data_IF_458971989183
#
_entry.id   IF_458971989183
#
_cell.length_a   1.000
_cell.length_b   1.000
_cell.length_c   1.000
_cell.angle_alpha   90.00
_cell.angle_beta   90.00
_cell.angle_gamma   90.00
#
_symmetry.space_group_name_H-M   'P 1'
#
loop_
_entity.id
_entity.type
_entity.pdbx_description
1 polymer ?
#
# COMPACT_ATOMS: atom_id res chain seq x y z
N UNK A 1 -13.84 2.51 -0.34
CA UNK A 1 -15.35 2.89 0.02
C UNK A 1 -16.26 4.01 -1.19
N UNK A 2 -15.87 5.57 -0.94
CA UNK A 2 -16.25 5.95 -2.43
C UNK A 2 -16.42 5.69 -3.61
N UNK A 3 -15.45 4.88 -4.01
CA UNK A 3 -15.84 4.57 -5.37
C UNK A 3 -16.15 3.23 -5.45
N UNK A 4 -16.53 2.19 -6.38
CA UNK A 4 -16.40 1.00 -6.78
C UNK A 4 -15.11 0.83 -7.48
N UNK A 5 -14.65 -0.30 -7.48
CA UNK A 5 -13.38 -1.14 -7.83
C UNK A 5 -13.65 -1.20 -9.79
N UNK A 6 -14.93 -1.15 -10.53
CA UNK A 6 -14.79 -0.75 -11.70
C UNK A 6 -14.93 0.84 -12.10
N UNK A 7 -15.05 1.50 -10.97
CA UNK A 7 -15.18 2.79 -11.17
C UNK A 7 -13.93 3.34 -11.07
N UNK A 8 -13.22 2.82 -10.24
CA UNK A 8 -11.17 3.36 -9.96
C UNK A 8 -11.17 2.65 -11.38
N UNK A 9 -11.23 1.43 -12.05
CA UNK A 9 -10.27 0.74 -13.18
C UNK A 9 -10.92 1.47 -14.30
N UNK A 10 -12.18 2.19 -14.42
CA UNK A 10 -12.82 2.98 -15.57
C UNK A 10 -11.67 4.16 -15.85
N UNK A 11 -11.79 5.01 -14.29
CA UNK A 11 -10.96 6.13 -14.11
C UNK A 11 -9.35 5.90 -14.69
N UNK A 12 -8.44 4.58 -13.84
CA UNK A 12 -7.55 4.46 -14.49
C UNK A 12 -6.85 4.34 -15.53
N UNK A 13 -7.74 3.18 -16.23
CA UNK A 13 -7.49 3.10 -17.97
C UNK A 13 -7.55 4.07 -18.51
N UNK A 14 -8.65 5.21 -18.47
CA UNK A 14 -8.56 6.57 -19.07
C UNK A 14 -7.45 7.55 -19.02
N UNK A 15 -7.14 7.17 -17.97
CA UNK A 15 -6.23 8.72 -17.44
C UNK A 15 -4.91 8.26 -17.29
N UNK A 16 -4.50 7.09 -16.89
CA UNK A 16 -3.40 6.26 -16.81
C UNK A 16 -2.34 6.81 -18.46
N UNK A 17 -3.10 5.91 -19.35
CA UNK A 17 -1.86 6.43 -20.65
C UNK A 17 -1.73 8.28 -21.47
N UNK A 18 -2.47 8.69 -20.46
CA UNK A 18 -2.29 10.22 -20.78
C UNK A 18 -1.74 11.01 -20.01
N UNK A 19 -1.06 10.40 -19.06
CA UNK A 19 -0.30 10.99 -17.78
C UNK A 19 0.64 11.16 -18.16
N UNK A 20 1.67 11.87 -18.00
CA UNK A 20 3.42 11.95 -18.92
C UNK A 20 4.38 11.38 -18.07
N UNK A 21 3.93 11.44 -16.11
CA UNK A 21 4.94 11.17 -15.75
C UNK A 21 6.06 12.12 -14.75
N UNK A 22 5.90 13.44 -15.27
CA UNK A 22 7.06 14.17 -15.16
C UNK A 22 6.90 15.24 -13.90
N UNK A 23 6.41 14.60 -12.95
CA UNK A 23 5.90 14.78 -11.44
C UNK A 23 6.78 13.51 -11.35
N UNK A 24 7.59 13.08 -10.19
CA UNK A 24 8.10 12.60 -9.48
C UNK A 24 7.00 11.98 -8.02
N UNK A 25 6.34 12.66 -7.89
CA UNK A 25 5.12 12.19 -7.32
C UNK A 25 3.89 11.25 -7.95
N UNK A 26 4.07 11.41 -9.40
CA UNK A 26 2.84 10.69 -10.57
C UNK A 26 2.90 9.13 -10.41
N UNK A 27 4.55 8.29 -10.38
CA UNK A 27 4.65 7.35 -10.89
C UNK A 27 4.03 6.65 -8.60
N UNK A 28 4.43 7.49 -7.57
CA UNK A 28 3.80 6.50 -6.97
C UNK A 28 2.08 6.24 -6.28
N UNK A 29 1.71 7.74 -7.22
CA UNK A 29 -0.03 7.71 -6.88
C UNK A 29 -0.08 6.90 -7.89
N UNK A 30 0.33 6.35 -9.55
CA UNK A 30 -0.29 5.37 -10.14
C UNK A 30 0.17 3.91 -9.32
N UNK A 31 1.34 3.62 -8.99
CA UNK A 31 1.94 2.15 -8.30
C UNK A 31 0.66 1.98 -6.89
N UNK A 32 0.31 3.06 -6.07
CA UNK A 32 -0.84 2.34 -5.25
C UNK A 32 -2.27 2.35 -5.76
N UNK A 33 -2.56 3.44 -6.88
CA UNK A 33 -3.97 2.95 -7.75
C UNK A 33 -3.75 1.91 -8.50
N UNK A 34 -3.23 1.39 -9.22
CA UNK A 34 -2.66 0.12 -10.25
C UNK A 34 -2.95 -0.76 -9.14
N UNK A 35 -2.34 -1.01 -7.64
CA UNK A 35 -2.47 -1.96 -6.67
C UNK A 35 -3.52 -2.46 -5.85
N UNK A 36 -4.07 -1.22 -5.97
CA UNK A 36 -5.68 -1.54 -5.52
C UNK A 36 -6.73 -2.16 -6.49
N UNK A 37 -6.12 -1.84 -8.03
CA UNK A 37 -7.39 -2.11 -8.99
C UNK A 37 -7.11 -3.33 -9.43
N UNK A 38 -5.83 -3.86 -8.48
CA UNK A 38 -5.50 -5.75 -9.20
C UNK A 38 -4.27 -5.66 -10.20
N UNK A 39 -3.72 -4.46 -11.11
CA UNK A 39 -3.36 -4.49 -11.86
C UNK A 39 -1.22 -4.56 -11.63
N UNK A 40 -1.07 -5.46 -11.02
CA UNK A 40 0.14 -5.87 -10.53
C UNK A 40 1.54 -5.49 -10.93
N UNK A 41 1.35 -5.71 -12.36
CA UNK A 41 2.64 -5.52 -13.45
C UNK A 41 3.09 -3.43 -13.28
N UNK A 42 1.87 -3.56 -13.08
CA UNK A 42 1.44 -1.50 -13.71
C UNK A 42 2.09 -1.13 -11.84
N UNK A 43 1.73 -1.81 -10.92
CA UNK A 43 1.79 -1.37 -9.50
C UNK A 43 2.92 -1.82 -9.73
N UNK A 44 3.81 -2.63 -9.82
CA UNK A 44 5.47 -2.66 -10.04
C UNK A 44 6.06 -2.38 -10.69
N UNK A 45 6.06 -1.52 -11.89
CA UNK A 45 6.89 -0.50 -12.47
C UNK A 45 6.61 0.86 -12.08
N UNK A 46 5.29 1.45 -12.07
CA UNK A 46 5.42 2.47 -11.00
C UNK A 46 6.62 2.44 -10.00
N UNK A 47 6.34 1.43 -8.69
CA UNK A 47 6.99 1.24 -7.77
C UNK A 47 8.81 1.41 -7.82
N UNK A 48 8.97 0.91 -9.12
CA UNK A 48 10.34 0.54 -9.66
C UNK A 48 10.79 2.15 -10.07
N UNK A 49 10.13 2.96 -10.90
CA UNK A 49 10.25 3.97 -11.48
C UNK A 49 10.41 4.86 -10.57
N UNK A 50 9.51 5.25 -9.46
CA UNK A 50 9.34 5.83 -8.08
C UNK A 50 10.60 5.65 -7.45
N UNK A 51 11.16 4.74 -7.29
CA UNK A 51 12.46 3.74 -6.44
C UNK A 51 13.70 4.65 -7.34
N UNK A 52 13.73 4.29 -8.40
CA UNK A 52 14.98 5.09 -8.86
C UNK A 52 15.04 6.04 -9.82
N UNK A 53 13.82 6.77 -9.32
CA UNK A 53 14.15 8.37 -9.52
C UNK A 53 15.66 8.72 -9.09
N UNK A 54 15.92 8.74 -7.84
CA UNK A 54 17.18 9.81 -7.29
C UNK A 54 18.03 8.54 -7.17
N UNK A 55 17.89 6.93 -7.19
CA UNK A 55 18.92 6.29 -6.80
C UNK A 55 19.59 6.25 -8.42
N UNK A 56 19.16 6.39 -9.47
CA UNK A 56 19.61 6.29 -11.29
C UNK A 56 19.56 7.76 -11.93
N UNK A 57 19.49 8.86 -10.96
CA UNK A 57 19.06 10.39 -11.68
C UNK A 57 18.04 10.45 -12.64
N UNK A 58 16.88 9.51 -12.76
CA UNK A 58 16.15 9.17 -14.30
C UNK A 58 15.96 10.61 -14.58
N UNK A 59 15.63 11.56 -13.99
CA UNK A 59 15.06 13.04 -14.25
C UNK A 59 15.77 14.13 -14.31
N UNK A 60 17.68 13.43 -14.58
CA UNK A 60 18.85 14.24 -14.22
C UNK A 60 19.08 15.22 -13.55
N UNK A 61 18.41 15.81 -12.36
CA UNK A 61 17.93 16.82 -11.59
C UNK A 61 18.14 16.23 -9.99
N UNK A 62 18.63 14.69 -10.07
CA UNK A 62 18.91 14.94 -8.46
C UNK A 62 19.93 15.55 -7.60
N UNK A 63 20.71 16.17 -8.23
CA UNK A 63 21.65 17.21 -7.82
C UNK A 63 20.93 18.16 -7.18
N UNK A 64 20.19 18.98 -8.07
CA UNK A 64 19.19 20.14 -7.39
C UNK A 64 18.41 19.80 -6.21
N UNK A 65 18.40 18.04 -5.67
CA UNK A 65 17.80 17.89 -4.30
C UNK A 65 17.08 16.33 -4.52
N UNK A 66 17.13 15.79 -3.30
CA UNK A 66 16.45 14.35 -3.54
C UNK A 66 14.66 14.82 -3.74
N UNK A 67 13.68 13.64 -4.01
CA UNK A 67 12.48 13.85 -4.51
C UNK A 67 11.90 13.18 -2.88
N UNK A 68 11.92 13.97 -2.01
CA UNK A 68 11.29 13.91 -0.43
C UNK A 68 9.95 13.00 -0.26
N UNK A 69 8.78 13.90 -1.48
CA UNK A 69 7.71 13.55 -1.69
C UNK A 69 7.80 11.98 -2.64
N UNK A 70 8.78 11.75 -3.40
CA UNK A 70 8.34 10.25 -3.65
C UNK A 70 8.82 9.19 -2.91
N UNK A 71 9.71 9.94 -2.24
CA UNK A 71 10.16 9.06 -1.03
C UNK A 71 9.39 8.40 -0.34
N UNK A 72 8.70 9.51 0.32
CA UNK A 72 7.64 9.08 0.78
C UNK A 72 6.49 8.47 0.45
N UNK A 73 6.49 8.44 -0.62
CA UNK A 73 5.19 7.93 -1.58
C UNK A 73 5.44 5.98 -2.09
N UNK A 74 6.72 5.72 -2.13
CA UNK A 74 7.76 4.40 -2.13
C UNK A 74 6.50 3.98 -0.73
N UNK A 75 7.00 4.45 0.14
CA UNK A 75 6.19 3.68 2.07
C UNK A 75 4.75 3.92 1.56
N UNK A 76 3.96 5.18 1.30
CA UNK A 76 2.84 4.74 0.75
C UNK A 76 2.31 3.73 -0.44
N UNK A 77 2.85 3.58 -1.21
CA UNK A 77 3.01 2.30 -2.21
C UNK A 77 2.98 0.76 -1.81
N UNK A 78 4.18 0.87 -0.56
CA UNK A 78 3.69 -0.33 0.61
C UNK A 78 2.94 -0.73 1.04
N UNK A 79 2.32 0.32 2.14
CA UNK A 79 0.86 0.43 3.07
C UNK A 79 -0.09 0.49 2.74
N UNK A 80 -0.38 1.25 1.73
CA UNK A 80 -1.59 1.56 1.07
C UNK A 80 -1.78 1.08 -0.37
N UNK A 81 -0.79 0.32 -0.70
CA UNK A 81 -1.14 -0.36 -2.14
C UNK A 81 -0.97 -1.59 -2.49
N UNK A 82 0.37 -1.94 -1.81
CA UNK A 82 0.53 -3.72 -2.03
C UNK A 82 -0.32 -4.33 -0.47
N UNK A 83 0.05 -3.91 0.74
CA UNK A 83 -0.93 -3.81 1.74
C UNK A 83 -2.01 -3.51 2.14
N UNK A 84 -2.49 -2.95 0.99
CA UNK A 84 -4.10 -2.10 0.77
C UNK A 84 -4.31 -2.51 2.07
N UNK A 85 -3.66 -1.21 3.07
CA UNK A 85 -3.96 -0.95 4.22
C UNK A 85 -5.23 0.00 3.78
N UNK A 86 -5.84 -0.05 4.74
CA UNK A 86 -7.23 1.29 5.10
C UNK A 86 -7.63 1.29 6.58
N UNK A 87 -7.57 2.90 7.07
CA UNK A 87 -8.03 3.41 7.84
C UNK A 87 -8.91 3.95 8.05
N UNK A 88 -10.34 3.74 8.56
CA UNK A 88 -11.80 3.74 8.46
C UNK A 88 -11.89 5.30 9.47
N UNK A 89 -11.07 5.11 10.72
CA UNK A 89 -10.90 5.53 11.87
C UNK A 89 -11.15 4.83 12.63
N UNK A 90 -11.96 4.03 12.68
CA UNK A 90 -12.98 3.04 13.83
C UNK A 90 -12.03 1.49 13.56
N UNK A 91 -11.39 1.00 12.41
CA UNK A 91 -11.17 0.09 12.96
C UNK A 91 -9.87 -0.12 11.02
N UNK A 92 -8.64 -0.71 11.63
CA UNK A 92 -7.70 -1.17 10.01
C UNK A 92 -8.41 -2.40 9.59
N UNK A 93 -8.39 -2.16 7.95
CA UNK A 93 -8.59 -3.08 7.10
C UNK A 93 -7.13 -2.95 5.84
N UNK A 94 -7.42 -4.45 5.62
CA UNK A 94 -6.51 -5.27 4.57
C UNK A 94 -6.88 -5.04 3.55
N UNK A 95 -6.14 -5.51 2.07
CA UNK A 95 -7.11 -5.64 1.06
C UNK A 95 -5.33 -6.67 0.20
N UNK A 96 -4.66 -7.51 1.09
CA UNK A 96 -3.60 -7.81 0.97
C UNK A 96 -2.96 -8.48 -0.62
N UNK A 97 -2.34 -7.60 -1.21
CA UNK A 97 -1.41 -8.28 -2.72
C UNK A 97 -0.28 -7.87 -2.76
N UNK A 98 0.67 -9.06 -2.39
CA UNK A 98 2.27 -8.64 -2.42
C UNK A 98 2.44 -9.19 -3.84
N UNK A 99 3.23 -8.47 -4.48
CA UNK A 99 3.67 -8.38 -6.11
C UNK A 99 4.52 -10.29 -5.75
N UNK A 100 4.01 -10.78 -7.27
CA UNK A 100 4.88 -11.97 -7.17
C UNK A 100 6.28 -12.71 -7.57
N UNK A 101 6.80 -10.66 -7.73
CA UNK A 101 8.55 -10.76 -7.47
C UNK A 101 8.79 -11.38 -6.30
N UNK A 102 8.35 -10.01 -5.04
CA UNK A 102 8.52 -10.75 -3.60
C UNK A 102 8.05 -11.79 -2.97
N UNK A 103 8.87 -12.21 -2.08
CA UNK A 103 8.46 -13.22 -0.67
C UNK A 103 7.76 -13.09 0.33
N UNK A 104 7.91 -11.69 0.43
CA UNK A 104 7.28 -11.20 1.58
C UNK A 104 7.84 -9.63 1.78
N UNK A 105 7.16 -8.93 2.76
CA UNK A 105 7.70 -7.23 3.50
C UNK A 105 6.88 -7.71 4.78
N UNK A 106 7.46 -7.02 5.55
CA UNK A 106 7.18 -6.59 6.72
C UNK A 106 7.72 -4.94 7.10
N UNK A 107 6.03 -4.42 7.57
CA UNK A 107 6.43 -3.02 8.02
C UNK A 107 5.92 -2.83 9.86
N UNK A 108 6.05 -1.00 10.00
CA UNK A 108 5.94 -0.83 10.81
C UNK A 108 4.38 -0.01 10.78
N UNK A 109 3.84 0.09 12.25
CA UNK A 109 3.05 1.33 12.19
C UNK A 109 2.44 1.71 13.72
N UNK A 110 2.42 2.88 13.83
CA UNK A 110 1.48 2.89 15.07
C UNK A 110 0.20 3.59 14.66
N UNK A 111 -1.18 3.20 15.28
CA UNK A 111 -2.22 3.57 15.44
C UNK A 111 -2.79 3.57 17.42
N UNK A 112 -3.08 4.71 17.32
CA UNK A 112 -4.10 5.48 18.86
C UNK A 112 -2.90 4.75 19.85
N UNK A 113 -1.92 5.16 19.87
CA UNK A 113 -0.53 4.94 20.51
C UNK A 113 -0.24 3.17 20.83
N UNK A 114 -0.41 2.02 20.25
CA UNK A 114 -0.01 0.80 19.94
C UNK A 114 0.33 0.80 18.96
N UNK A 115 1.81 -0.18 19.23
CA UNK A 115 2.71 -0.45 17.88
C UNK A 115 2.63 -1.60 17.18
N UNK A 116 2.28 -1.40 16.08
CA UNK A 116 1.93 -2.37 14.75
C UNK A 116 3.19 -3.07 14.08
N UNK A 117 2.88 -4.85 13.80
CA UNK A 117 3.99 -4.93 12.87
C UNK A 117 2.87 -5.65 11.69
N UNK A 118 3.55 -5.42 10.89
CA UNK A 118 2.49 -6.17 9.66
C UNK A 118 3.49 -6.98 8.77
N UNK A 119 3.06 -8.21 8.80
CA UNK A 119 4.10 -9.31 7.71
C UNK A 119 3.12 -9.47 6.24
N UNK A 120 3.10 -9.20 5.50
CA UNK A 120 2.62 -9.47 4.47
C UNK A 120 3.77 -10.39 3.65
N UNK A 121 2.84 -11.80 3.07
CA UNK A 121 3.22 -12.70 2.40
C UNK A 121 2.17 -13.03 0.79
N UNK A 122 2.55 -13.97 0.24
CA UNK A 122 1.32 -14.47 -1.22
C UNK A 122 0.65 -15.02 -0.91
N UNK A 123 0.11 -15.17 0.54
CA UNK A 123 -1.54 -15.90 0.47
C UNK A 123 -1.86 -14.90 1.74
N UNK A 124 -2.06 -13.75 1.69
CA UNK A 124 -2.33 -12.10 3.05
C UNK A 124 -0.96 -11.71 3.66
N UNK A 125 -1.82 -11.49 4.74
CA UNK A 125 -1.20 -10.78 5.84
C UNK A 125 -0.96 -11.30 7.02
N UNK A 126 -0.34 -11.12 8.17
CA UNK A 126 -0.14 -10.67 9.56
C UNK A 126 -0.33 -9.50 10.46
N UNK A 127 -1.45 -9.67 11.11
CA UNK A 127 -1.31 -8.11 11.87
C UNK A 127 -1.09 -8.38 13.57
N UNK A 128 0.30 -8.10 13.92
CA UNK A 128 0.86 -8.14 15.30
C UNK A 128 0.53 -7.18 16.20
N UNK A 129 0.11 -6.53 16.93
CA UNK A 129 0.35 -5.76 18.17
C UNK A 129 1.29 -6.07 19.27
N UNK A 130 2.34 -5.21 18.92
CA UNK A 130 2.77 -5.59 19.70
C UNK A 130 3.16 -4.92 21.20
N UNK A 131 2.48 -3.99 21.29
CA UNK A 131 2.15 -3.42 22.40
C UNK A 131 0.77 -2.28 22.54
N UNK A 132 0.58 -1.76 23.56
CA UNK A 132 -0.63 -0.76 23.34
C UNK A 132 -1.95 -0.93 23.91
N UNK A 133 -2.93 -0.14 23.38
CA UNK A 133 -4.36 -0.95 23.67
C UNK A 133 -4.76 -1.60 22.50
N UNK A 134 -5.99 -2.27 22.52
CA UNK A 134 -6.13 -3.28 21.57
C UNK A 134 -6.78 -2.81 20.27
N UNK A 135 -6.04 -2.75 19.11
CA UNK A 135 -6.42 -2.90 17.65
C UNK A 135 -7.42 -3.39 16.96
N UNK A 136 -8.67 -2.25 17.02
CA UNK A 136 -9.83 -3.08 16.01
C UNK A 136 -9.37 -3.47 14.79
N UNK A 137 -9.36 -4.42 14.10
CA UNK A 137 -9.04 -5.00 12.97
C UNK A 137 -10.11 -5.40 12.43
N UNK A 138 -10.77 -5.04 10.91
CA UNK A 138 -11.60 -5.61 10.23
C UNK A 138 -11.04 -6.90 9.19
N UNK A 139 -11.32 -7.87 9.19
CA UNK A 139 -10.46 -9.41 8.73
C UNK A 139 -11.70 -9.75 7.36
N UNK A 140 -12.52 -9.11 7.10
CA UNK A 140 -13.59 -9.30 6.08
C UNK A 140 -14.87 -9.91 6.95
N UNK A 141 -14.92 -10.83 8.24
CA UNK A 141 -15.83 -10.99 8.75
C UNK A 141 -16.50 -10.71 10.17
N UNK A 142 -15.94 -9.34 10.08
CA UNK A 142 -15.81 -8.28 11.23
C UNK A 142 -14.78 -7.93 11.55
N UNK A 143 -15.18 -6.94 12.59
CA UNK A 143 -14.22 -6.47 13.49
C UNK A 143 -13.91 -7.17 14.84
N UNK A 144 -12.68 -7.33 15.11
CA UNK A 144 -12.31 -8.19 15.80
C UNK A 144 -10.65 -6.71 16.58
N UNK A 145 -11.06 -7.08 18.05
CA UNK A 145 -10.24 -6.31 18.62
C UNK A 145 -9.06 -7.15 19.16
N UNK A 146 -7.57 -6.67 18.41
CA UNK A 146 -6.82 -7.42 18.88
C UNK A 146 -5.73 -7.03 19.95
N UNK A 147 -5.68 -7.78 21.32
CA UNK A 147 -4.63 -6.94 22.54
C UNK A 147 -3.22 -7.17 22.02
N UNK A 148 -2.46 -6.29 22.80
CA UNK A 148 -1.11 -6.39 22.74
C UNK A 148 -0.56 -7.86 22.91
N UNK A 149 0.55 -8.58 22.04
CA UNK A 149 1.12 -9.50 22.47
C UNK A 149 0.14 -10.45 21.45
N UNK A 150 -0.62 -10.21 20.89
CA UNK A 150 -1.70 -10.93 19.66
C UNK A 150 -1.31 -10.66 18.25
N UNK A 151 -1.94 -11.59 17.49
CA UNK A 151 -1.92 -11.62 16.12
C UNK A 151 -3.20 -11.73 15.07
N UNK A 152 -3.44 -10.95 14.31
CA UNK A 152 -4.77 -11.09 13.64
C UNK A 152 -4.09 -11.77 12.07
N UNK A 153 -4.51 -12.95 11.24
CA UNK A 153 -4.42 -13.15 10.01
C UNK A 153 -5.62 -13.18 9.07
N UNK A 154 -5.14 -12.12 8.28
CA UNK A 154 -6.20 -12.04 7.19
C UNK A 154 -5.35 -12.38 5.91
N UNK A 155 -6.33 -13.28 5.10
CA UNK A 155 -6.26 -14.13 4.01
C UNK A 155 -6.06 -12.70 2.55
N UNK A 156 -5.39 -12.94 1.58
CA UNK A 156 -5.79 -12.76 0.35
C UNK A 156 -7.01 -12.55 -0.32
N UNK A 157 -7.61 -11.67 -0.20
CA UNK A 157 -9.17 -11.71 -1.24
C UNK A 157 -8.97 -11.03 -2.14
N UNK A 158 -10.15 -10.68 -3.21
CA UNK A 158 -10.31 -10.01 -3.89
C UNK A 158 -9.80 -8.25 -3.74
N UNK A 159 -9.43 -7.27 -4.57
CA UNK A 159 -9.09 -6.06 -4.58
C UNK A 159 -10.60 -5.72 -3.92
N UNK A 160 -10.38 -4.91 -2.99
CA UNK A 160 -11.69 -4.13 -2.14
C UNK A 160 -11.73 -2.71 -2.94
N UNK A 161 -13.03 -2.56 -3.38
CA UNK A 161 -13.27 -0.64 -3.91
C UNK A 161 -13.01 0.23 -3.09
#
# INVERSE_FOLDING_TARGET
DQFTLEQKRRNYDYYDPITTGDSSLSACVQAVAAAQIGYEQHAVNYFREALFVDLADTHGNTRDGVHIASAGGMWGTIVFGFAGMYDNGVSLRFSPSLPSVWQGITFRLQRHGSRIVVDLDATGCTVTVLDGPPVPIDDGDGVVLVPAGAQRRIARGEPIG
#
